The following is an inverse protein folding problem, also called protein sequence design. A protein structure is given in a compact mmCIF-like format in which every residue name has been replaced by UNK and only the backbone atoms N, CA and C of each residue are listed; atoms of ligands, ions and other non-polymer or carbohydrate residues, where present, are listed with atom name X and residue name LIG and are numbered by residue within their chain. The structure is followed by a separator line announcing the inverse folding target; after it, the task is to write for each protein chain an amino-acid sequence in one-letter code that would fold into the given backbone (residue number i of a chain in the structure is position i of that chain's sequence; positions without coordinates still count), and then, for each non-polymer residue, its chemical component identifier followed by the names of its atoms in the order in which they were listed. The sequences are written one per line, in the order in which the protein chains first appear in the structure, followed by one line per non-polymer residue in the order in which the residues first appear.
data_IF_898467967940
#
_entry.id   IF_898467967940
#
_cell.length_a   1.000
_cell.length_b   1.000
_cell.length_c   1.000
_cell.angle_alpha   90.00
_cell.angle_beta   90.00
_cell.angle_gamma   90.00
#
_symmetry.space_group_name_H-M   'P 1'
#
loop_
_entity.id
_entity.type
_entity.pdbx_description
1 polymer ?
#
# COMPACT_ATOMS: atom_id res chain seq x y z
N UNK A 1 -14.70 -15.70 14.20
CA UNK A 1 -13.07 -15.24 13.69
C UNK A 1 -12.74 -13.57 13.63
N UNK A 2 -12.38 -13.42 14.12
CA UNK A 2 -11.96 -11.97 14.08
C UNK A 2 -10.88 -11.69 13.06
N UNK A 3 -10.32 -10.64 12.22
CA UNK A 3 -9.14 -10.97 11.37
C UNK A 3 -8.96 -9.22 11.72
N UNK A 4 -7.71 -9.29 11.48
CA UNK A 4 -7.18 -7.50 11.67
C UNK A 4 -6.54 -7.15 10.20
N UNK A 5 -6.45 -6.24 10.04
CA UNK A 5 -6.11 -5.08 8.95
C UNK A 5 -5.45 -3.85 9.25
N UNK A 6 -3.87 -4.48 8.86
CA UNK A 6 -3.19 -3.12 8.69
C UNK A 6 -2.79 -1.99 7.15
N UNK A 7 -2.85 -1.11 7.00
CA UNK A 7 -2.60 -0.40 5.93
C UNK A 7 -1.22 0.54 5.91
N UNK A 8 -0.57 0.21 4.18
CA UNK A 8 0.45 0.81 4.57
C UNK A 8 0.37 1.65 3.49
N UNK A 9 0.95 2.85 3.18
CA UNK A 9 0.84 4.17 1.68
C UNK A 9 2.32 4.23 1.52
N UNK A 10 2.31 3.91 0.44
CA UNK A 10 3.72 4.77 -0.65
C UNK A 10 3.18 5.48 -1.64
N UNK A 11 3.54 6.86 -1.20
CA UNK A 11 2.98 7.91 -2.33
C UNK A 11 4.54 9.30 -2.40
N UNK A 12 4.19 9.09 -3.52
CA UNK A 12 5.28 10.20 -4.07
C UNK A 12 5.21 11.88 -3.57
N UNK A 13 3.95 12.25 -3.85
CA UNK A 13 4.21 13.59 -3.20
C UNK A 13 3.31 13.56 -1.74
N UNK A 14 4.20 14.70 -0.90
CA UNK A 14 4.24 14.90 0.75
C UNK A 14 2.42 15.38 0.52
N UNK A 15 1.85 16.06 -0.53
CA UNK A 15 0.17 16.39 -0.28
C UNK A 15 -0.47 14.60 -0.44
N UNK A 16 -0.35 14.06 -0.94
CA UNK A 16 -1.02 12.46 -1.00
C UNK A 16 -0.70 11.82 0.17
N UNK A 17 0.25 11.92 0.79
CA UNK A 17 0.11 11.53 2.26
C UNK A 17 -1.32 11.98 2.77
N UNK A 18 -1.20 13.59 2.82
CA UNK A 18 -2.43 13.93 3.87
C UNK A 18 -3.28 13.57 3.31
N UNK A 19 -3.86 13.45 2.14
CA UNK A 19 -5.08 13.12 1.21
C UNK A 19 -5.84 12.02 1.38
N UNK A 20 -4.72 10.81 1.43
CA UNK A 20 -5.26 9.44 0.96
C UNK A 20 -5.16 9.03 2.10
N UNK A 21 -4.21 9.10 3.07
CA UNK A 21 -4.48 8.90 4.44
C UNK A 21 -6.05 8.91 5.42
N UNK A 22 -6.48 9.67 5.26
CA UNK A 22 -8.01 9.38 6.02
C UNK A 22 -9.34 8.69 4.68
N UNK A 23 -8.60 8.99 3.29
CA UNK A 23 -9.63 8.13 2.59
C UNK A 23 -9.48 6.45 2.38
N UNK A 24 -8.20 6.28 2.79
CA UNK A 24 -7.82 5.25 2.90
C UNK A 24 -8.64 4.13 4.35
N UNK A 25 -8.66 4.82 5.50
CA UNK A 25 -9.30 4.67 6.23
C UNK A 25 -10.50 4.67 5.97
N UNK A 26 -10.96 5.43 5.88
CA UNK A 26 -12.33 5.73 5.62
C UNK A 26 -13.32 4.70 4.17
N UNK A 27 -12.48 4.49 3.61
CA UNK A 27 -12.61 3.12 2.02
C UNK A 27 -12.85 2.01 2.74
N UNK A 28 -11.33 1.72 3.56
CA UNK A 28 -11.30 0.13 4.41
C UNK A 28 -12.18 0.00 4.93
N UNK A 29 -13.04 0.92 6.27
CA UNK A 29 -13.70 0.89 7.44
C UNK A 29 -15.37 0.28 6.51
N UNK A 30 -15.32 1.73 5.63
CA UNK A 30 -17.01 1.62 4.62
C UNK A 30 -16.83 0.19 3.72
N UNK A 31 -15.76 -0.78 3.08
CA UNK A 31 -15.34 -2.30 3.03
C UNK A 31 -15.82 -3.14 3.78
N UNK A 32 -15.16 -3.03 4.64
CA UNK A 32 -15.05 -4.43 6.11
C UNK A 32 -16.51 -3.97 6.55
N UNK A 33 -17.34 -2.93 6.26
CA UNK A 33 -18.49 -2.76 7.02
C UNK A 33 -19.36 -3.24 6.02
N UNK A 34 -19.42 -3.30 4.75
CA UNK A 34 -20.23 -4.07 3.68
C UNK A 34 -19.84 -5.31 3.18
N UNK A 35 -18.35 -5.84 3.61
CA UNK A 35 -18.04 -6.93 2.82
C UNK A 35 -18.05 -7.82 3.54
N UNK A 36 -16.80 -8.03 4.99
CA UNK A 36 -16.54 -8.47 6.05
C UNK A 36 -17.89 -9.36 6.74
N UNK A 37 -17.44 -10.77 6.79
CA UNK A 37 -18.24 -11.62 6.84
C UNK A 37 -18.10 -12.21 8.50
N UNK A 38 -16.68 -11.64 9.21
CA UNK A 38 -16.74 -11.13 10.67
C UNK A 38 -16.22 -9.88 11.44
N UNK A 39 -16.37 -10.16 12.43
CA UNK A 39 -15.56 -8.60 13.27
C UNK A 39 -14.12 -8.15 12.05
N UNK A 40 -14.11 -7.47 11.55
CA UNK A 40 -12.32 -7.08 11.59
C UNK A 40 -12.02 -5.94 11.99
N UNK A 41 -10.65 -5.41 12.80
CA UNK A 41 -10.14 -4.38 13.55
C UNK A 41 -8.89 -3.95 12.29
N UNK A 42 -9.31 -2.70 12.53
CA UNK A 42 -9.02 -1.80 11.24
C UNK A 42 -7.41 -1.30 12.33
N UNK A 43 -6.35 -1.51 11.87
CA UNK A 43 -5.01 -1.00 12.63
C UNK A 43 -5.45 0.93 12.84
N UNK A 44 -4.81 1.83 14.13
CA UNK A 44 -5.05 3.08 14.22
C UNK A 44 -4.06 3.67 12.56
N UNK A 45 -4.97 4.19 11.89
CA UNK A 45 -3.91 4.39 10.96
C UNK A 45 -3.53 3.95 9.80
N UNK A 46 -2.62 4.55 8.92
CA UNK A 46 -1.73 3.81 7.63
C UNK A 46 -0.41 4.31 8.03
N UNK A 47 0.69 3.26 7.59
CA UNK A 47 1.78 3.22 7.77
C UNK A 47 2.27 4.02 6.62
N UNK A 48 2.54 5.38 7.07
CA UNK A 48 3.81 6.22 5.61
C UNK A 48 4.77 5.40 4.99
N UNK A 49 4.80 5.21 4.00
CA UNK A 49 6.51 4.00 3.43
C UNK A 49 7.04 5.51 2.85
N UNK A 50 8.09 5.42 3.26
CA UNK A 50 9.24 6.53 2.37
C UNK A 50 10.77 5.63 1.67
N UNK A 51 10.92 5.66 0.51
CA UNK A 51 11.90 5.46 0.17
C UNK A 51 13.26 5.54 0.93
N UNK A 52 13.77 4.43 1.11
CA UNK A 52 15.10 4.50 2.41
C UNK A 52 16.14 5.59 1.80
N UNK A 53 16.76 6.19 2.24
CA UNK A 53 17.58 7.46 2.02
C UNK A 53 18.74 6.73 0.71
N UNK A 54 18.96 5.64 0.71
CA UNK A 54 20.00 4.67 -0.18
C UNK A 54 19.43 4.65 -1.12
N UNK A 55 18.28 4.61 -1.76
CA UNK A 55 17.42 4.55 -2.74
C UNK A 55 16.33 5.29 -3.40
N UNK A 56 16.44 6.61 -2.58
CA UNK A 56 15.66 7.65 -2.95
C UNK A 56 15.96 8.52 -4.74
N UNK A 57 16.77 8.10 -5.25
CA UNK A 57 17.40 8.18 -6.27
C UNK A 57 17.42 7.08 -7.93
N UNK A 58 16.85 6.32 -6.67
CA UNK A 58 16.62 4.70 -7.64
C UNK A 58 15.30 4.81 -8.42
N UNK A 59 14.72 3.77 -9.22
CA UNK A 59 14.00 3.69 -10.19
C UNK A 59 12.75 3.23 -9.12
N UNK A 60 11.67 3.74 -9.48
CA UNK A 60 10.29 3.53 -8.23
C UNK A 60 9.59 2.04 -7.77
N UNK A 61 9.85 1.58 -9.08
CA UNK A 61 9.87 -0.10 -8.33
C UNK A 61 10.98 -0.28 -7.65
N UNK A 62 12.08 -0.06 -7.40
CA UNK A 62 13.14 -0.28 -6.37
C UNK A 62 13.29 0.37 -5.08
N UNK A 63 12.68 1.73 -5.08
CA UNK A 63 11.61 2.66 -4.05
C UNK A 63 10.93 1.81 -3.29
N UNK A 64 9.41 1.34 -4.15
CA UNK A 64 8.79 0.70 -3.84
C UNK A 64 9.04 -0.38 -2.90
N UNK A 65 10.08 -1.15 -3.58
CA UNK A 65 10.17 -2.60 -2.69
C UNK A 65 10.61 -2.80 -1.44
N UNK A 66 12.09 -1.85 -1.56
CA UNK A 66 12.80 -1.04 -0.37
C UNK A 66 11.96 -0.60 0.46
N UNK A 67 11.36 0.30 0.29
CA UNK A 67 10.50 0.86 1.37
C UNK A 67 9.48 -0.44 2.35
N UNK A 68 8.81 -1.40 1.32
CA UNK A 68 7.60 -1.99 1.66
C UNK A 68 8.53 -3.26 2.58
N UNK A 69 10.08 -3.62 2.09
CA UNK A 69 10.62 -4.72 2.57
C UNK A 69 11.33 -3.92 4.17
N UNK A 70 11.55 -2.58 4.45
CA UNK A 70 11.71 -2.36 5.66
C UNK A 70 10.56 -2.29 6.49
N UNK A 71 9.20 -1.83 6.27
CA UNK A 71 8.03 -2.10 6.73
C UNK A 71 7.33 -3.75 6.77
N UNK A 72 7.77 -4.61 6.74
CA UNK A 72 7.82 -5.77 6.22
C UNK A 72 7.11 -6.58 7.70
N UNK A 73 6.07 -7.03 7.23
CA UNK A 73 4.78 -7.22 8.46
C UNK A 73 4.09 -6.46 9.35
N UNK A 74 4.61 -5.23 8.46
CA UNK A 74 3.53 -3.90 9.65
C UNK A 74 2.36 -3.56 8.97
N UNK A 75 1.97 -4.02 7.90
CA UNK A 75 1.10 -3.54 7.07
C UNK A 75 0.57 -5.08 6.44
N UNK A 76 -1.13 -5.59 6.18
CA UNK A 76 -1.47 -6.52 5.46
C UNK A 76 -1.77 -6.19 4.03
N UNK A 77 -2.12 -4.72 3.70
CA UNK A 77 -2.11 -4.06 2.91
C UNK A 77 -1.44 -3.14 1.99
N UNK A 78 -0.39 -3.15 1.37
CA UNK A 78 -0.10 -1.53 0.39
C UNK A 78 -0.60 -1.27 -0.76
N UNK A 79 -0.64 0.23 -0.63
CA UNK A 79 -1.23 1.28 -1.60
C UNK A 79 -0.05 1.86 -1.91
N UNK A 80 -0.32 1.86 -3.24
CA UNK A 80 0.71 2.75 -3.84
C UNK A 80 0.07 3.96 -5.04
N UNK A 81 0.87 5.00 -4.25
CA UNK A 81 0.04 6.23 -5.65
C UNK A 81 1.11 6.83 -5.65
N UNK A 82 1.46 6.77 -7.38
CA UNK A 82 2.47 7.65 -8.03
C UNK A 82 2.12 8.08 -9.27
N UNK A 83 2.25 9.63 -9.08
CA UNK A 83 2.06 10.92 -10.31
C UNK A 83 2.73 10.23 -11.25
N UNK A 84 2.11 9.14 -12.13
CA UNK A 84 2.27 8.75 -13.66
C UNK A 84 3.86 9.13 -14.38
N UNK A 85 4.91 7.98 -14.45
CA UNK A 85 5.08 7.47 -15.55
C UNK A 85 5.18 5.87 -15.88
N UNK A 86 4.64 5.77 -17.14
CA UNK A 86 5.28 4.27 -17.89
C UNK A 86 5.95 3.66 -16.85
N UNK A 87 5.45 2.16 -16.03
CA UNK A 87 6.09 1.29 -15.49
C UNK A 87 6.82 0.22 -16.48
N UNK A 88 7.68 -0.04 -16.64
CA UNK A 88 7.97 -1.16 -17.57
C UNK A 88 8.28 -2.51 -16.51
N UNK A 89 7.91 -3.50 -16.90
CA UNK A 89 7.68 -4.46 -15.23
C UNK A 89 9.07 -4.80 -15.04
N UNK A 90 9.24 -5.14 -13.95
CA UNK A 90 10.16 -6.64 -13.07
C UNK A 90 9.78 -6.62 -12.00
N UNK A 91 8.71 -7.12 -11.71
CA UNK A 91 8.50 -7.45 -10.53
C UNK A 91 8.48 -8.34 -10.09
N UNK A 92 9.84 -8.69 -9.43
CA UNK A 92 9.88 -9.72 -8.46
C UNK A 92 8.77 -9.68 -7.00
N UNK A 93 7.82 -10.77 -7.01
CA UNK A 93 7.00 -11.35 -6.00
C UNK A 93 7.69 -11.40 -4.64
N UNK A 94 7.73 -9.92 -4.07
CA UNK A 94 7.41 -9.90 -2.45
C UNK A 94 6.73 -10.72 -1.99
N UNK A 95 6.80 -11.92 -1.28
CA UNK A 95 6.56 -13.01 -1.11
C UNK A 95 6.30 -12.23 0.53
N UNK A 96 4.86 -12.39 0.96
CA UNK A 96 3.61 -12.35 1.43
C UNK A 96 2.30 -11.81 1.36
N UNK A 97 1.51 -13.02 1.55
CA UNK A 97 0.46 -13.44 0.18
C UNK A 97 -0.91 -12.28 1.15
N UNK A 98 -1.18 -11.18 1.06
CA UNK A 98 -2.11 -10.69 1.55
C UNK A 98 -1.89 -9.06 0.80
N UNK A 99 -2.62 -9.29 -0.35
CA UNK A 99 -3.16 -8.10 -0.98
C UNK A 99 -2.21 -6.80 -1.10
N UNK A 100 -1.72 -6.28 -2.26
CA UNK A 100 -1.08 -4.96 -2.40
C UNK A 100 -2.81 -4.85 -3.64
N UNK A 101 -2.76 -3.81 -3.26
CA UNK A 101 -3.94 -2.57 -4.18
C UNK A 101 -2.80 -1.44 -4.93
N UNK A 102 -2.11 -1.52 -6.06
CA UNK A 102 -2.16 -0.35 -6.65
C UNK A 102 -3.06 0.21 -7.71
N UNK A 103 -3.29 1.64 -7.62
CA UNK A 103 -4.12 2.85 -7.72
C UNK A 103 -3.00 3.31 -8.86
N UNK A 104 -3.07 2.49 -10.55
CA UNK A 104 -2.74 3.14 -11.59
C UNK A 104 -2.84 2.37 -13.12
N UNK A 105 -3.28 3.44 -14.13
CA UNK A 105 -4.00 2.56 -15.01
C UNK A 105 -3.23 1.31 -15.36
N UNK A 106 -3.53 0.24 -15.44
CA UNK A 106 -3.42 -1.09 -16.14
C UNK A 106 -2.73 -2.23 -15.58
N UNK A 107 -3.27 -2.67 -14.21
CA UNK A 107 -3.41 -4.02 -13.78
C UNK A 107 -4.94 -4.62 -14.38
N UNK A 108 -4.25 -5.64 -15.06
CA UNK A 108 -5.23 -6.75 -15.05
C UNK A 108 -4.42 -7.99 -13.90
N UNK A 109 -5.16 -8.95 -13.14
CA UNK A 109 -4.65 -10.14 -12.55
C UNK A 109 -5.04 -10.98 -13.49
N UNK A 110 -4.07 -12.73 -13.74
CA UNK A 110 -4.82 -13.48 -14.16
C UNK A 110 -5.99 -14.22 -13.08
#
# INVERSE_FOLDING_TARGET
MTAYVSLALFAEGTTDHLFLHPLLIRTTEDLCRRHARGAVHLADGVIELHPPTRFKRSPLHMRVLEAAREALGAFNILVIYTTGDIFESNAQTLVNPVNCVGVGRGWRLP
#
